data_IF_890037352592
#
_entry.id   IF_890037352592
#
_cell.length_a   1.000
_cell.length_b   1.000
_cell.length_c   1.000
_cell.angle_alpha   90.00
_cell.angle_beta   90.00
_cell.angle_gamma   90.00
#
_symmetry.space_group_name_H-M   'P 1'
#
loop_
_entity.id
_entity.type
_entity.pdbx_description
1 polymer ?
#
# COMPACT_ATOMS: atom_id res chain seq x y z
N UNK A 1 14.84 10.65 -39.94
CA UNK A 1 14.00 11.24 -39.09
C UNK A 1 15.01 10.44 -37.34
N UNK A 2 15.69 11.12 -36.60
CA UNK A 2 16.00 10.35 -35.67
C UNK A 2 14.77 10.73 -34.43
N UNK A 3 14.12 9.85 -34.25
CA UNK A 3 12.91 9.52 -32.79
C UNK A 3 14.38 9.10 -31.39
N UNK A 4 14.77 10.46 -31.28
CA UNK A 4 14.95 10.31 -30.13
C UNK A 4 14.28 9.08 -28.85
N UNK A 5 14.33 8.05 -28.74
CA UNK A 5 13.69 7.56 -27.70
C UNK A 5 14.23 7.91 -26.67
N UNK A 6 13.35 8.70 -25.20
CA UNK A 6 13.45 9.22 -24.15
C UNK A 6 13.27 7.83 -23.35
N UNK A 7 13.46 6.56 -23.92
CA UNK A 7 13.35 5.67 -22.79
C UNK A 7 14.48 4.54 -22.97
N UNK A 8 15.15 5.38 -23.52
CA UNK A 8 16.22 4.27 -23.56
C UNK A 8 17.02 3.76 -22.59
N UNK A 9 17.53 2.66 -22.40
CA UNK A 9 18.23 2.51 -20.59
C UNK A 9 19.66 3.77 -20.66
N UNK A 10 20.48 3.71 -21.45
CA UNK A 10 21.28 5.00 -21.73
C UNK A 10 21.47 5.86 -21.67
N UNK A 11 20.24 6.48 -21.41
CA UNK A 11 19.43 8.11 -21.48
C UNK A 11 18.94 7.89 -20.26
N UNK A 12 18.63 7.12 -19.23
CA UNK A 12 17.97 7.46 -17.56
C UNK A 12 19.59 7.06 -17.01
N UNK A 13 20.35 5.84 -17.31
CA UNK A 13 21.77 5.87 -16.46
C UNK A 13 22.38 7.36 -16.77
N UNK A 14 22.61 7.86 -17.65
CA UNK A 14 23.05 9.07 -18.33
C UNK A 14 22.58 10.63 -17.33
N UNK A 15 21.36 10.44 -16.75
CA UNK A 15 20.52 11.30 -16.41
C UNK A 15 20.70 11.10 -14.63
N UNK A 16 20.57 10.32 -14.18
CA UNK A 16 20.57 9.64 -12.92
C UNK A 16 22.15 10.25 -12.97
N UNK A 17 23.35 9.52 -13.04
CA UNK A 17 24.49 10.02 -12.33
C UNK A 17 24.47 11.70 -12.64
N UNK A 18 24.43 11.90 -13.61
CA UNK A 18 24.32 13.94 -13.57
C UNK A 18 23.81 14.07 -12.46
N UNK A 19 22.68 13.62 -11.86
CA UNK A 19 21.64 13.82 -11.01
C UNK A 19 22.45 13.77 -9.74
N UNK A 20 22.93 12.82 -9.39
CA UNK A 20 24.36 12.10 -8.19
C UNK A 20 25.32 13.14 -8.03
N UNK A 21 26.01 13.43 -9.01
CA UNK A 21 26.71 14.60 -9.03
C UNK A 21 26.17 15.78 -9.26
N UNK A 22 25.13 16.39 -9.13
CA UNK A 22 24.96 17.49 -9.09
C UNK A 22 24.12 17.39 -7.78
N UNK A 23 24.07 16.56 -6.88
CA UNK A 23 23.37 16.44 -5.31
C UNK A 23 23.93 16.21 -4.50
N UNK A 24 25.00 15.99 -4.68
CA UNK A 24 26.14 15.53 -3.64
C UNK A 24 26.09 14.26 -2.72
N UNK A 25 27.13 13.81 -2.44
CA UNK A 25 26.81 12.34 -1.83
C UNK A 25 25.40 12.03 -0.50
N UNK A 26 25.21 12.78 -0.03
CA UNK A 26 24.15 13.44 0.73
C UNK A 26 22.71 13.19 0.17
N UNK A 27 22.53 13.09 -0.89
CA UNK A 27 21.18 13.39 -1.74
C UNK A 27 20.90 11.43 -1.80
N UNK A 28 20.43 11.08 -0.60
CA UNK A 28 20.53 9.77 -0.67
C UNK A 28 18.53 8.97 -1.71
N UNK A 29 18.18 10.03 -2.58
CA UNK A 29 16.98 9.72 -3.46
C UNK A 29 17.14 8.91 -4.04
N UNK A 30 18.48 8.32 -4.74
CA UNK A 30 19.00 7.00 -5.32
C UNK A 30 19.35 5.96 -4.99
N UNK A 31 20.03 5.86 -4.12
CA UNK A 31 20.21 4.94 -3.34
C UNK A 31 19.54 3.54 -4.12
N UNK A 32 20.14 2.53 -4.73
CA UNK A 32 18.88 1.15 -5.01
C UNK A 32 18.88 1.04 -3.86
N UNK A 33 17.44 1.07 -4.24
CA UNK A 33 16.39 0.23 -3.35
C UNK A 33 16.51 -1.75 -2.90
N UNK A 34 17.68 -1.26 -2.41
CA UNK A 34 18.15 -2.61 -2.00
C UNK A 34 17.35 -2.73 -0.49
N UNK A 35 16.45 -3.46 -0.18
CA UNK A 35 15.17 -3.89 0.55
C UNK A 35 14.64 -2.59 1.01
N UNK A 36 14.24 -1.70 0.61
CA UNK A 36 12.50 -1.09 0.50
C UNK A 36 11.39 -2.10 1.23
N UNK A 37 11.25 -2.93 0.55
CA UNK A 37 9.77 -3.97 1.14
C UNK A 37 9.99 -4.86 1.93
N UNK A 38 11.45 -4.59 2.33
CA UNK A 38 11.51 -5.33 3.65
C UNK A 38 10.67 -4.48 5.20
N UNK A 39 9.88 -4.82 5.52
CA UNK A 39 8.87 -4.56 6.54
C UNK A 39 7.72 -3.41 6.29
N UNK A 40 7.34 -3.44 4.83
CA UNK A 40 5.98 -2.63 4.77
C UNK A 40 4.84 -3.64 4.14
N UNK A 41 3.73 -4.04 4.52
CA UNK A 41 2.80 -4.97 3.98
C UNK A 41 2.58 -4.46 3.00
N UNK A 42 2.15 -5.76 1.76
CA UNK A 42 1.88 -5.20 0.07
C UNK A 42 0.44 -5.13 0.61
N UNK A 43 0.09 -4.49 -0.52
CA UNK A 43 -1.80 -3.77 -0.44
C UNK A 43 -1.69 -3.93 -2.14
N UNK A 44 -3.21 -4.73 -2.15
CA UNK A 44 -3.91 -4.42 -3.92
C UNK A 44 -4.99 -4.16 -3.45
N UNK A 45 -5.25 -3.04 -4.19
CA UNK A 45 -6.13 -2.21 -4.17
C UNK A 45 -7.02 -1.66 -5.48
N UNK A 46 -8.35 -2.65 -5.83
CA UNK A 46 -9.39 -3.06 -6.86
C UNK A 46 -10.06 -1.80 -7.02
N UNK A 47 -10.81 -1.61 -7.83
CA UNK A 47 -12.39 -0.71 -7.80
C UNK A 47 -13.13 -1.46 -8.50
N UNK A 48 -14.40 -1.58 -7.72
CA UNK A 48 -15.54 -2.07 -8.39
C UNK A 48 -16.58 -1.02 -8.77
N UNK A 49 -17.80 -1.49 -9.34
CA UNK A 49 -18.75 -0.25 -10.00
C UNK A 49 -19.38 0.17 -8.33
N UNK A 50 -19.44 -0.63 -7.51
CA UNK A 50 -20.22 -0.25 -6.36
C UNK A 50 -19.07 -0.18 -4.96
N UNK A 51 -18.10 -0.57 -4.98
CA UNK A 51 -16.63 -0.38 -3.96
C UNK A 51 -15.57 -0.23 -4.31
N UNK A 52 -14.55 -0.11 -3.20
CA UNK A 52 -13.23 -0.34 -3.31
C UNK A 52 -12.77 -1.16 -2.77
N UNK A 53 -11.96 -2.17 -3.28
CA UNK A 53 -11.91 -3.23 -2.38
C UNK A 53 -10.10 -3.02 -1.63
N UNK A 54 -9.61 -3.35 -0.46
CA UNK A 54 -8.09 -3.19 -0.09
C UNK A 54 -8.15 -4.76 0.30
N UNK A 55 -7.21 -5.10 -0.31
CA UNK A 55 -6.06 -6.19 0.44
C UNK A 55 -4.96 -6.10 0.88
N UNK A 56 -4.61 -6.37 2.58
CA UNK A 56 -3.52 -6.06 3.16
C UNK A 56 -2.73 -7.29 3.50
N UNK A 57 -1.81 -7.82 3.14
CA UNK A 57 -0.63 -9.27 3.88
C UNK A 57 -0.12 -8.87 4.88
N UNK A 58 -0.98 -9.73 5.86
CA UNK A 58 -0.44 -9.68 6.82
C UNK A 58 -0.21 -10.63 8.20
N UNK A 59 1.06 -11.70 7.23
CA UNK A 59 1.22 -13.16 7.80
C UNK A 59 1.67 -12.65 9.36
N UNK A 60 1.30 -13.40 10.02
CA UNK A 60 1.35 -13.53 11.49
C UNK A 60 1.24 -12.78 12.54
N UNK A 61 0.23 -11.87 11.84
CA UNK A 61 -0.79 -11.05 12.98
C UNK A 61 -2.10 -11.67 12.80
N UNK A 62 -3.01 -10.86 13.81
CA UNK A 62 -4.49 -11.31 14.14
C UNK A 62 -5.12 -9.53 14.49
N UNK A 63 -6.01 -10.12 14.17
CA UNK A 63 -7.30 -8.80 14.36
C UNK A 63 -6.68 -7.80 15.36
N UNK A 64 -6.24 -8.60 16.33
CA UNK A 64 -5.81 -7.77 17.53
C UNK A 64 -4.38 -6.96 16.88
N UNK A 65 -3.76 -7.24 16.76
CA UNK A 65 -2.44 -6.57 16.01
C UNK A 65 -2.40 -5.32 15.48
N UNK A 66 -3.75 -5.41 14.75
CA UNK A 66 -3.89 -4.39 13.56
C UNK A 66 -5.14 -3.16 13.75
N UNK A 67 -4.70 -1.58 13.61
CA UNK A 67 -5.48 -0.60 14.18
C UNK A 67 -5.70 -0.25 12.84
N UNK A 68 -7.15 0.18 12.26
CA UNK A 68 -7.43 1.03 11.17
C UNK A 68 -7.71 1.87 11.67
N UNK A 69 -7.94 3.22 11.08
CA UNK A 69 -8.52 4.39 11.28
C UNK A 69 -8.93 5.31 10.16
N UNK A 70 -10.27 6.15 10.13
CA UNK A 70 -10.64 7.03 9.31
C UNK A 70 -10.88 7.85 9.39
N UNK A 71 -10.23 8.83 8.96
CA UNK A 71 -10.50 10.66 9.35
C UNK A 71 -10.23 11.10 7.74
N UNK A 72 -11.40 11.81 7.20
CA UNK A 72 -11.93 13.03 6.68
C UNK A 72 -10.74 12.08 5.23
N UNK A 73 -10.94 11.37 4.87
CA UNK A 73 -10.83 10.34 4.03
C UNK A 73 -9.66 9.87 3.67
N UNK A 74 -8.84 10.03 4.64
CA UNK A 74 -7.04 9.76 5.24
C UNK A 74 -7.68 8.56 5.70
N UNK A 75 -7.38 7.44 4.98
CA UNK A 75 -7.18 5.86 5.65
C UNK A 75 -5.71 5.67 6.44
N UNK A 76 -5.63 5.42 7.68
CA UNK A 76 -4.21 4.77 8.30
C UNK A 76 -4.68 3.77 8.74
N UNK A 77 -3.80 2.14 8.66
CA UNK A 77 -3.41 0.80 8.98
C UNK A 77 -2.34 1.16 9.85
N UNK A 78 -2.26 0.63 10.52
CA UNK A 78 -1.13 0.71 11.49
C UNK A 78 -0.83 -0.65 12.24
N UNK A 79 -0.11 -1.24 12.59
CA UNK A 79 0.14 -2.23 13.38
C UNK A 79 0.65 -1.78 14.70
N UNK A 80 -0.30 -2.52 15.98
CA UNK A 80 -0.28 -2.56 17.64
C UNK A 80 0.55 -3.63 18.07
N UNK A 81 0.92 -4.38 17.39
CA UNK A 81 2.34 -5.57 18.00
C UNK A 81 3.19 -5.05 18.47
N UNK A 82 3.52 -5.29 19.36
CA UNK A 82 4.99 -4.89 20.00
C UNK A 82 5.86 -6.28 19.72
N UNK A 83 7.11 -6.14 19.66
CA UNK A 83 8.42 -6.88 19.18
C UNK A 83 8.63 -7.74 20.02
N UNK A 84 7.73 -9.33 19.50
CA UNK A 84 8.11 -10.63 20.23
C UNK A 84 9.25 -10.52 20.98
N UNK A 85 9.15 -10.42 22.46
CA UNK A 85 10.33 -10.55 23.11
C UNK A 85 11.28 -11.90 22.79
N UNK A 86 12.32 -11.62 22.35
CA UNK A 86 12.87 -12.64 22.36
C UNK A 86 13.44 -13.72 23.34
N UNK A 87 13.32 -14.66 22.79
CA UNK A 87 13.35 -16.08 23.78
C UNK A 87 14.77 -16.26 23.82
N UNK A 88 15.12 -15.92 25.23
CA UNK A 88 16.19 -15.74 26.29
C UNK A 88 17.04 -17.31 26.09
N UNK A 89 16.32 -17.96 25.65
CA UNK A 89 16.83 -19.37 25.93
C UNK A 89 16.66 -20.00 23.92
N UNK A 90 16.65 -19.61 23.19
CA UNK A 90 16.86 -20.08 21.68
C UNK A 90 17.90 -19.29 21.23
N UNK A 91 18.87 -20.15 20.53
CA UNK A 91 19.75 -19.24 19.23
C UNK A 91 19.48 -19.78 17.98
N UNK A 92 18.94 -18.14 17.15
CA UNK A 92 18.81 -18.70 15.79
C UNK A 92 19.74 -19.21 14.82
N UNK A 93 19.45 -20.14 13.81
CA UNK A 93 20.50 -20.25 13.39
C UNK A 93 20.26 -19.88 12.16
N UNK A 94 18.91 -19.61 11.64
CA UNK A 94 18.23 -18.61 10.66
C UNK A 94 17.54 -17.91 10.76
N UNK A 95 17.33 -16.17 11.24
CA UNK A 95 16.47 -15.31 11.23
C UNK A 95 16.10 -14.18 9.83
N UNK A 96 15.14 -14.65 9.14
CA UNK A 96 14.76 -13.97 7.99
C UNK A 96 13.31 -13.51 8.42
N UNK A 97 12.60 -13.90 9.22
CA UNK A 97 11.17 -13.53 9.21
C UNK A 97 11.35 -12.40 10.51
N UNK A 98 10.93 -11.20 10.53
CA UNK A 98 10.71 -9.69 11.15
C UNK A 98 8.74 -9.89 11.49
N UNK A 99 9.14 -9.72 12.67
CA UNK A 99 7.19 -9.03 13.27
C UNK A 99 8.06 -7.70 13.03
N UNK A 100 7.55 -6.06 12.24
CA UNK A 100 7.87 -4.92 12.37
C UNK A 100 6.38 -4.12 12.74
N UNK A 101 6.45 -3.18 13.35
CA UNK A 101 5.91 -2.30 13.62
C UNK A 101 5.55 -0.97 12.04
N UNK A 102 4.42 -1.36 11.25
CA UNK A 102 4.16 -0.60 10.13
C UNK A 102 2.80 0.51 10.71
N UNK A 103 2.69 1.18 9.72
CA UNK A 103 1.74 2.02 9.04
C UNK A 103 1.93 2.50 8.28
N UNK A 104 0.55 2.62 7.23
CA UNK A 104 0.23 3.15 6.10
C UNK A 104 -0.92 3.80 5.82
N UNK A 105 -0.71 4.78 5.21
CA UNK A 105 -1.26 6.08 4.68
C UNK A 105 -2.29 5.72 3.20
N UNK A 106 -3.40 6.09 3.35
CA UNK A 106 -4.46 5.73 1.88
C UNK A 106 -5.23 7.15 1.93
N UNK A 107 -5.19 8.48 1.07
CA UNK A 107 -6.04 8.96 0.82
C UNK A 107 -6.99 8.28 -0.20
N UNK A 108 -8.66 8.30 0.78
CA UNK A 108 -9.50 7.63 -0.47
C UNK A 108 -10.22 8.50 -1.31
N UNK A 109 -11.15 8.25 -2.18
CA UNK A 109 -11.72 9.08 -3.18
C UNK A 109 -12.70 9.66 -2.43
N UNK A 110 -13.33 10.55 -3.09
CA UNK A 110 -14.45 11.53 -2.69
C UNK A 110 -15.85 10.90 -2.24
N UNK A 111 -16.00 9.71 -3.92
CA UNK A 111 -16.98 9.02 -3.94
C UNK A 111 -17.77 7.88 -2.66
N UNK A 112 -16.70 8.13 -2.02
CA UNK A 112 -16.98 6.85 -0.75
C UNK A 112 -17.54 7.02 -0.14
N UNK A 113 -18.65 6.19 0.72
CA UNK A 113 -19.37 6.49 1.80
C UNK A 113 -18.93 5.60 3.13
N UNK A 114 -18.33 6.59 3.51
CA UNK A 114 -17.18 6.27 4.94
C UNK A 114 -17.57 5.88 6.38
N UNK A 115 -19.29 5.62 6.21
CA UNK A 115 -20.32 5.34 7.47
C UNK A 115 -20.24 3.91 7.17
N UNK A 116 -20.11 3.41 5.80
CA UNK A 116 -19.86 1.76 5.31
C UNK A 116 -19.21 0.95 5.18
N UNK A 117 -17.88 1.02 5.26
CA UNK A 117 -16.56 0.70 6.11
C UNK A 117 -16.76 -0.61 6.20
N UNK A 118 -16.44 -1.60 6.22
CA UNK A 118 -15.81 -3.08 6.90
C UNK A 118 -14.97 -3.35 6.43
N UNK A 119 -13.95 -3.73 7.36
CA UNK A 119 -13.05 -4.77 7.48
C UNK A 119 -13.35 -6.17 7.88
N UNK A 120 -12.59 -6.83 7.53
CA UNK A 120 -12.51 -8.63 7.92
C UNK A 120 -10.79 -9.14 7.65
N UNK A 121 -10.45 -9.91 8.77
CA UNK A 121 -9.34 -10.70 8.69
C UNK A 121 -9.49 -11.52 8.84
N UNK A 122 -8.60 -12.56 7.49
CA UNK A 122 -8.48 -13.95 7.40
C UNK A 122 -7.42 -14.07 6.53
N UNK A 123 -6.98 -15.31 7.18
CA UNK A 123 -5.81 -16.09 6.67
C UNK A 123 -4.84 -15.40 6.33
N UNK A 124 -4.13 -14.48 7.20
CA UNK A 124 -3.20 -13.14 7.30
C UNK A 124 -3.34 -12.29 6.39
N UNK A 125 -4.65 -12.56 5.86
CA UNK A 125 -5.10 -11.20 4.42
C UNK A 125 -5.73 -10.00 5.25
N UNK A 126 -5.97 -8.67 5.54
CA UNK A 126 -7.16 -7.68 6.07
C UNK A 126 -7.74 -7.57 4.83
N UNK A 127 -8.83 -7.72 4.78
CA UNK A 127 -9.52 -7.25 3.43
C UNK A 127 -10.93 -5.98 4.07
N UNK A 128 -10.36 -4.95 3.59
CA UNK A 128 -11.29 -3.36 3.84
C UNK A 128 -12.44 -3.11 2.04
N UNK A 129 -13.67 -3.56 2.58
CA UNK A 129 -14.29 -3.24 1.98
C UNK A 129 -15.15 -1.72 2.26
N UNK A 130 -14.87 -0.29 0.71
CA UNK A 130 -15.13 0.47 1.02
C UNK A 130 -16.01 0.83 -0.20
N UNK A 131 -17.25 1.40 0.46
CA UNK A 131 -18.33 1.26 -0.49
C UNK A 131 -18.83 2.72 -1.39
N UNK A 132 -18.77 2.47 -2.67
CA UNK A 132 -19.13 3.59 -2.95
C UNK A 132 -20.82 4.39 -2.62
N UNK A 133 -20.37 6.19 -2.91
CA UNK A 133 -21.75 6.27 -2.51
C UNK A 133 -22.99 6.38 -4.04
N UNK A 134 -24.22 5.87 -2.85
CA UNK A 134 -25.15 5.90 -4.29
C UNK A 134 -24.98 6.48 -6.09
N UNK A 135 -25.05 7.75 -5.47
CA UNK A 135 -25.16 8.85 -6.03
C UNK A 135 -24.06 8.99 -7.34
N UNK A 136 -22.94 8.44 -7.05
CA UNK A 136 -21.86 8.26 -7.81
C UNK A 136 -21.41 6.47 -8.53
N UNK A 137 -22.22 6.30 -8.19
CA UNK A 137 -22.54 4.59 -8.82
C UNK A 137 -23.18 4.94 -10.79
N UNK A 138 -22.83 4.12 -11.36
CA UNK A 138 -23.21 4.17 -12.96
C UNK A 138 -25.01 3.90 -13.03
N UNK A 139 -25.51 4.46 -13.64
CA UNK A 139 -26.70 4.25 -13.76
C UNK A 139 -27.19 3.65 -15.08
N UNK A 140 -27.69 2.75 -15.20
CA UNK A 140 -28.72 1.99 -16.10
C UNK A 140 -29.55 2.84 -17.00
N UNK A 141 -29.39 3.06 -18.23
CA UNK A 141 -30.84 4.49 -18.52
C UNK A 141 -31.55 3.79 -19.50
N UNK A 142 -32.46 3.17 -19.23
CA UNK A 142 -33.39 2.33 -20.28
C UNK A 142 -33.72 3.21 -21.44
N UNK A 143 -33.42 3.18 -23.18
CA UNK A 143 -33.78 3.59 -23.91
C UNK A 143 -35.04 3.13 -23.95
N UNK A 144 -36.26 4.08 -23.93
CA UNK A 144 -37.99 3.64 -24.94
C UNK A 144 -37.71 3.97 -26.17
N UNK A 145 -38.22 3.05 -26.85
CA UNK A 145 -38.67 3.29 -28.14
C UNK A 145 -39.65 4.20 -28.03
N UNK A 146 -39.76 5.20 -28.91
CA UNK A 146 -40.78 6.19 -29.15
C UNK A 146 -41.79 5.21 -29.71
#
# INVERSE_FOLDING_TARGET
MNSLSLFSPSFTDSVFDALDKSLGPNFGVFAPIKNASCGMPSVDIRETEKAYVMEVDLPGYSEKDVEISLKDRLMTISSSKNEEKEDKGAEYIIKERSSRHFMRRFTLPEDINSDEVSAKFENGVLVVDIPRKPDTQPKQIEIKTA
#
